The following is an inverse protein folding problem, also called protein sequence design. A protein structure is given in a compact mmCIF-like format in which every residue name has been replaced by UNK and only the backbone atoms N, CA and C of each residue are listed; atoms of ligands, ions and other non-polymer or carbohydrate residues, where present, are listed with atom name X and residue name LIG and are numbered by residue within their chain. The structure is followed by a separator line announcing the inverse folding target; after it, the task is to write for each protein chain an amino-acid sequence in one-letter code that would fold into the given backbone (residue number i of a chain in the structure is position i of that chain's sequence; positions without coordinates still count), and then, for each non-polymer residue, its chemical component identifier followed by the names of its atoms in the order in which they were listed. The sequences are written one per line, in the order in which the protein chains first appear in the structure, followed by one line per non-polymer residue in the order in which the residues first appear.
data_IF_160235522646
#
_entry.id   IF_160235522646
#
_cell.length_a   1.000
_cell.length_b   1.000
_cell.length_c   1.000
_cell.angle_alpha   90.00
_cell.angle_beta   90.00
_cell.angle_gamma   90.00
#
_symmetry.space_group_name_H-M   'P 1'
#
loop_
_entity.id
_entity.type
_entity.pdbx_description
1 polymer ?
#
# COMPACT_ATOMS: atom_id res chain seq x y z
N UNK A 1 19.29 12.74 -15.66
CA UNK A 1 18.75 13.05 -17.09
C UNK A 1 17.69 12.77 -17.50
N UNK A 2 17.24 11.41 -17.11
CA UNK A 2 15.83 10.96 -16.86
C UNK A 2 14.86 11.52 -16.45
N UNK A 3 14.89 12.61 -15.34
CA UNK A 3 13.80 13.02 -14.46
C UNK A 3 12.46 13.30 -15.42
N UNK A 4 13.08 14.58 -16.25
CA UNK A 4 11.60 14.86 -17.66
C UNK A 4 10.66 13.68 -17.77
N UNK A 5 11.32 12.49 -18.19
CA UNK A 5 10.21 11.64 -18.19
C UNK A 5 9.85 10.66 -17.24
N UNK A 6 10.07 11.28 -15.62
CA UNK A 6 9.19 10.34 -15.04
C UNK A 6 7.79 10.96 -14.65
N UNK A 7 6.86 10.69 -13.75
CA UNK A 7 5.98 11.24 -13.64
C UNK A 7 6.07 12.24 -12.31
N UNK A 8 5.19 13.26 -12.00
CA UNK A 8 5.13 14.14 -11.79
C UNK A 8 5.22 13.96 -9.85
N UNK A 9 4.76 12.99 -9.45
CA UNK A 9 5.12 11.95 -8.20
C UNK A 9 6.47 12.05 -7.92
N UNK A 10 7.04 11.18 -8.72
CA UNK A 10 8.48 10.60 -8.75
C UNK A 10 9.40 11.76 -8.43
N UNK A 11 8.98 12.90 -9.61
CA UNK A 11 9.67 14.29 -9.48
C UNK A 11 9.43 14.81 -7.86
N UNK A 12 8.67 15.07 -7.82
CA UNK A 12 8.57 15.46 -6.53
C UNK A 12 8.53 15.10 -5.31
N UNK A 13 8.81 13.41 -5.17
CA UNK A 13 9.52 13.25 -4.08
C UNK A 13 11.00 12.78 -4.20
N UNK A 14 11.72 13.27 -5.33
CA UNK A 14 13.06 13.58 -5.55
C UNK A 14 13.27 15.07 -5.00
N UNK A 15 12.65 15.94 -5.11
CA UNK A 15 12.76 17.30 -5.00
C UNK A 15 12.38 17.28 -3.18
N UNK A 16 11.88 16.79 -2.52
CA UNK A 16 11.46 16.59 -1.39
C UNK A 16 12.50 16.03 -0.31
N UNK A 17 12.75 14.67 -0.81
CA UNK A 17 13.86 13.70 -0.56
C UNK A 17 15.33 14.50 -0.58
N UNK A 18 15.73 15.96 -0.71
CA UNK A 18 16.55 16.98 -0.97
C UNK A 18 17.56 16.12 -2.29
N UNK A 19 16.99 15.40 -3.58
CA UNK A 19 18.18 15.01 -4.28
C UNK A 19 18.72 13.65 -4.06
N UNK A 20 17.98 12.98 -3.17
CA UNK A 20 18.47 11.89 -2.08
C UNK A 20 18.14 10.73 -3.04
N UNK A 21 16.77 10.02 -3.15
CA UNK A 21 15.82 9.31 -3.65
C UNK A 21 15.44 9.50 -5.06
N UNK A 22 14.77 8.24 -5.39
CA UNK A 22 13.48 8.93 -6.79
C UNK A 22 12.78 7.92 -6.45
N UNK A 23 11.07 8.21 -6.87
CA UNK A 23 10.57 7.38 -7.12
C UNK A 23 10.94 5.87 -7.92
N UNK A 24 10.40 5.09 -8.28
CA UNK A 24 10.44 4.01 -9.58
C UNK A 24 8.72 3.47 -9.37
N UNK A 25 7.81 3.47 -8.70
CA UNK A 25 6.62 2.82 -8.68
C UNK A 25 5.31 4.11 -7.76
N UNK A 26 4.38 3.80 -8.12
CA UNK A 26 3.35 4.08 -7.27
C UNK A 26 2.58 3.02 -6.94
N UNK A 27 1.98 2.63 -5.45
CA UNK A 27 1.05 2.00 -5.31
C UNK A 27 -0.20 3.08 -4.42
N UNK A 28 -1.20 2.66 -4.83
CA UNK A 28 -2.76 3.25 -3.46
C UNK A 28 -3.21 1.72 -2.71
N UNK A 29 -3.22 2.50 -1.46
CA UNK A 29 -3.79 1.37 0.07
C UNK A 29 -5.37 1.19 -0.52
N UNK A 30 -5.62 -0.03 -0.52
CA UNK A 30 -6.94 -0.05 -0.28
C UNK A 30 -7.70 -1.68 0.60
N UNK A 31 -8.76 -2.10 0.27
CA UNK A 31 -8.95 -3.38 0.77
C UNK A 31 -9.49 -4.73 -0.30
N UNK A 32 -9.33 -5.84 0.01
CA UNK A 32 -9.89 -6.68 -1.21
C UNK A 32 -10.34 -8.03 -0.24
N UNK A 33 -11.09 -8.61 -1.41
CA UNK A 33 -11.97 -9.76 -0.83
C UNK A 33 -12.37 -10.72 -2.05
N UNK A 34 -12.35 -12.24 -2.01
CA UNK A 34 -12.83 -12.89 -2.94
C UNK A 34 -14.03 -12.75 -2.96
N UNK A 35 -14.60 -12.68 -4.28
CA UNK A 35 -16.26 -12.23 -4.50
C UNK A 35 -17.07 -14.24 -4.02
N UNK A 36 -16.49 -14.97 -4.58
CA UNK A 36 -16.60 -16.34 -4.47
C UNK A 36 -17.25 -16.58 -2.76
N UNK A 37 -15.61 -16.50 -1.95
CA UNK A 37 -15.77 -16.46 -0.27
C UNK A 37 -16.99 -15.32 0.52
N UNK A 38 -17.10 -14.56 0.00
CA UNK A 38 -18.27 -13.26 0.33
C UNK A 38 -19.76 -13.89 0.02
N UNK A 39 -19.87 -14.38 -0.85
CA UNK A 39 -21.04 -15.11 -1.70
C UNK A 39 -21.50 -16.31 -0.46
N UNK A 40 -20.48 -17.19 -0.24
CA UNK A 40 -20.74 -17.95 -0.10
C UNK A 40 -20.71 -18.34 1.79
N UNK A 41 -20.42 -16.71 2.39
CA UNK A 41 -20.68 -16.26 3.51
C UNK A 41 -22.01 -15.62 3.65
N UNK A 42 -22.57 -15.21 2.44
CA UNK A 42 -23.80 -14.11 2.54
C UNK A 42 -23.26 -13.14 3.13
N UNK A 43 -22.20 -12.38 2.68
CA UNK A 43 -22.09 -11.08 3.52
C UNK A 43 -21.71 -10.28 2.23
N UNK A 44 -22.50 -9.24 2.45
CA UNK A 44 -22.27 -7.82 1.63
C UNK A 44 -20.49 -7.39 1.72
N UNK A 45 -20.28 -7.06 0.25
CA UNK A 45 -18.92 -6.46 0.46
C UNK A 45 -18.61 -4.81 0.81
N UNK A 46 -17.74 -4.70 2.14
CA UNK A 46 -17.62 -3.34 1.98
C UNK A 46 -17.12 -2.64 1.28
N UNK A 47 -17.34 -1.05 0.99
CA UNK A 47 -16.56 0.02 0.20
C UNK A 47 -16.12 0.97 0.80
N UNK A 48 -15.87 1.27 1.99
CA UNK A 48 -15.63 2.61 2.58
C UNK A 48 -14.91 1.96 3.73
N UNK A 49 -13.54 2.68 4.72
CA UNK A 49 -12.91 2.12 5.80
C UNK A 49 -13.80 1.81 6.70
N UNK A 50 -14.71 2.72 6.84
CA UNK A 50 -16.22 3.08 8.36
C UNK A 50 -16.63 1.16 7.93
N UNK A 51 -16.90 0.73 7.14
CA UNK A 51 -17.37 -0.62 6.19
C UNK A 51 -16.69 -1.38 7.07
N UNK A 52 -15.45 -1.58 7.62
CA UNK A 52 -14.73 -2.59 8.46
C UNK A 52 -14.85 -3.05 9.63
N UNK A 53 -15.24 -1.64 10.27
CA UNK A 53 -15.61 -2.23 11.49
C UNK A 53 -16.86 -2.53 12.31
N UNK A 54 -18.02 -2.96 11.30
CA UNK A 54 -19.11 -3.78 11.05
C UNK A 54 -18.75 -5.07 12.23
N UNK A 55 -20.11 -5.61 12.14
CA UNK A 55 -20.37 -6.68 13.66
C UNK A 55 -20.20 -8.08 12.50
N UNK A 56 -19.99 -8.16 11.34
CA UNK A 56 -20.71 -9.04 10.13
C UNK A 56 -18.93 -9.62 9.65
N UNK A 57 -18.19 -8.64 9.89
CA UNK A 57 -16.26 -9.24 9.67
C UNK A 57 -15.81 -8.73 11.06
N UNK A 58 -16.42 -9.40 11.69
CA UNK A 58 -15.94 -9.82 13.59
C UNK A 58 -14.76 -10.80 13.71
N UNK A 59 -13.40 -10.41 13.02
CA UNK A 59 -12.43 -11.74 13.32
C UNK A 59 -12.18 -11.96 11.65
N UNK A 60 -12.69 -11.59 10.99
CA UNK A 60 -12.68 -11.58 9.37
C UNK A 60 -11.63 -10.48 8.65
N UNK A 61 -10.74 -9.67 8.75
CA UNK A 61 -10.24 -9.03 8.33
C UNK A 61 -8.75 -9.60 8.87
N UNK A 62 -7.81 -8.78 7.63
CA UNK A 62 -6.14 -9.38 8.06
C UNK A 62 -5.57 -7.66 7.62
N UNK A 63 -4.72 -7.18 8.47
CA UNK A 63 -3.55 -6.56 8.28
C UNK A 63 -2.33 -6.36 8.51
N UNK A 64 -1.42 -5.84 7.89
CA UNK A 64 -0.35 -5.88 8.33
C UNK A 64 -0.02 -5.82 10.06
N UNK A 65 1.15 -6.19 11.08
CA UNK A 65 2.07 -5.42 11.77
C UNK A 65 2.56 -3.56 11.20
N UNK A 66 2.00 -2.67 11.67
CA UNK A 66 2.60 -1.77 11.43
C UNK A 66 4.33 -1.33 11.76
N UNK A 67 4.54 -2.32 13.12
CA UNK A 67 5.57 -2.06 13.74
C UNK A 67 6.65 -3.12 12.13
N UNK A 68 6.15 -3.97 12.14
CA UNK A 68 7.03 -5.21 10.95
C UNK A 68 6.53 -4.51 9.28
N UNK A 69 5.71 -3.98 9.13
CA UNK A 69 5.57 -3.31 7.28
C UNK A 69 5.40 -1.87 7.22
N UNK A 70 6.08 -0.79 6.05
CA UNK A 70 5.47 0.09 5.54
C UNK A 70 3.96 -0.04 5.17
N UNK A 71 3.91 -0.70 4.26
CA UNK A 71 1.92 -0.76 4.35
C UNK A 71 1.18 -0.59 5.42
N UNK A 72 1.28 -1.66 5.93
CA UNK A 72 0.71 -1.05 7.62
C UNK A 72 0.97 0.51 8.16
N UNK A 73 1.78 0.49 8.11
CA UNK A 73 2.08 1.74 8.56
C UNK A 73 1.23 2.65 7.88
N UNK A 74 1.83 2.79 6.28
CA UNK A 74 1.21 4.06 5.44
C UNK A 74 -0.73 3.73 5.81
N UNK A 75 -1.01 2.77 5.95
CA UNK A 75 -2.07 2.42 6.77
C UNK A 75 -2.74 3.84 7.67
N UNK A 76 -2.03 2.84 9.16
CA UNK A 76 -2.32 3.79 10.39
C UNK A 76 -2.27 5.36 9.73
N UNK A 77 -1.20 5.97 8.97
CA UNK A 77 -1.11 7.56 8.91
C UNK A 77 -2.00 7.79 7.72
N UNK A 78 -2.33 7.15 7.30
CA UNK A 78 -3.47 7.27 5.91
C UNK A 78 -5.30 7.64 6.99
N UNK A 79 -5.42 6.42 7.72
CA UNK A 79 -6.39 7.01 8.67
C UNK A 79 -6.62 8.58 9.83
N UNK A 80 -4.81 8.49 9.92
CA UNK A 80 -4.94 9.74 10.91
C UNK A 80 -4.81 10.87 9.98
N UNK A 81 -5.13 11.05 8.72
CA UNK A 81 -4.94 12.14 8.13
C UNK A 81 -6.28 12.39 7.22
N UNK A 82 -7.51 11.46 7.17
CA UNK A 82 -8.51 11.12 6.95
C UNK A 82 -8.96 11.55 8.15
N UNK A 83 -8.93 11.33 9.27
CA UNK A 83 -10.00 11.15 10.09
C UNK A 83 -9.86 12.10 11.52
N UNK A 84 -8.31 12.97 11.27
CA UNK A 84 -7.54 12.79 12.59
C UNK A 84 -7.21 11.99 13.81
N UNK A 85 -5.91 12.51 14.61
CA UNK A 85 -5.51 11.24 15.20
C UNK A 85 -6.32 10.77 16.11
N UNK A 86 -7.21 11.37 16.89
CA UNK A 86 -8.13 10.78 17.97
C UNK A 86 -9.05 10.00 17.33
N UNK A 87 -9.69 9.94 16.25
CA UNK A 87 -10.67 9.53 16.07
C UNK A 87 -10.40 8.17 15.26
N UNK A 88 -9.37 8.37 14.85
CA UNK A 88 -7.92 7.24 13.42
C UNK A 88 -7.67 6.21 15.21
N UNK A 89 -7.44 6.65 16.13
CA UNK A 89 -7.15 5.60 16.49
C UNK A 89 -8.35 5.08 17.59
N UNK A 90 -9.49 5.79 17.92
CA UNK A 90 -10.87 4.89 18.02
C UNK A 90 -11.43 4.32 16.92
N UNK A 91 -11.19 4.29 15.84
CA UNK A 91 -11.16 2.98 14.56
C UNK A 91 -10.64 2.06 14.68
N UNK A 92 -8.94 2.35 14.81
CA UNK A 92 -8.19 1.15 14.82
C UNK A 92 -8.60 0.69 15.93
N UNK A 93 -8.89 0.97 17.04
CA UNK A 93 -9.50 0.19 18.31
C UNK A 93 -10.63 -0.85 17.97
N UNK A 94 -11.85 -0.48 17.50
CA UNK A 94 -13.06 -1.05 16.94
C UNK A 94 -12.46 -1.91 15.65
N UNK A 95 -11.61 -1.10 14.90
CA UNK A 95 -11.36 -2.45 13.89
C UNK A 95 -10.68 -3.76 14.43
N UNK A 96 -9.89 -3.68 15.52
CA UNK A 96 -9.17 -4.13 16.12
C UNK A 96 -9.78 -5.73 16.76
N UNK A 97 -11.41 -5.53 16.83
CA UNK A 97 -12.28 -6.64 17.47
C UNK A 97 -12.54 -7.77 15.91
N UNK A 98 -12.23 -7.28 14.94
CA UNK A 98 -12.38 -7.50 13.55
C UNK A 98 -11.25 -8.44 12.81
N UNK A 99 -10.71 -7.74 13.63
CA UNK A 99 -8.75 -8.58 13.38
C UNK A 99 -8.54 -9.42 13.69
N UNK A 100 -8.15 -11.00 13.06
CA UNK A 100 -8.34 -12.14 13.40
C UNK A 100 -6.40 -12.33 13.30
N UNK A 101 -5.74 -11.35 12.67
CA UNK A 101 -4.31 -11.87 12.51
C UNK A 101 -3.79 -10.21 12.19
N UNK A 102 -2.56 -10.20 12.55
CA UNK A 102 -1.49 -9.26 12.04
C UNK A 102 -0.44 -9.70 11.32
N UNK A 103 -0.29 -9.91 10.31
CA UNK A 103 0.51 -10.59 9.34
C UNK A 103 1.99 -9.77 9.73
N UNK A 104 3.02 -10.37 9.18
CA UNK A 104 4.44 -9.81 9.19
C UNK A 104 4.54 -9.06 7.68
N UNK A 105 4.31 -9.65 6.77
CA UNK A 105 4.19 -8.79 5.65
C UNK A 105 3.32 -8.41 5.13
N UNK A 106 3.49 -6.82 4.22
CA UNK A 106 2.49 -6.25 3.75
C UNK A 106 1.73 -7.03 3.12
N UNK A 107 1.65 -7.79 1.87
CA UNK A 107 1.36 -8.55 0.80
C UNK A 107 0.50 -9.61 1.47
N UNK A 108 0.79 -10.12 2.54
CA UNK A 108 0.06 -11.40 3.33
C UNK A 108 -1.65 -11.47 3.63
N UNK A 109 -1.92 -10.26 3.28
CA UNK A 109 -3.39 -10.06 4.09
C UNK A 109 -4.30 -10.65 2.40
N UNK A 110 -4.08 -10.31 1.30
CA UNK A 110 -4.69 -10.11 0.08
C UNK A 110 -4.28 -11.91 -0.46
N UNK A 111 -3.33 -12.68 -0.31
CA UNK A 111 -3.41 -14.16 -0.23
C UNK A 111 -4.10 -14.50 0.76
N UNK A 112 -4.06 -14.21 2.07
CA UNK A 112 -5.12 -15.08 2.73
C UNK A 112 -6.45 -14.53 2.24
N UNK A 113 -6.98 -13.53 1.90
CA UNK A 113 -8.03 -13.47 1.70
C UNK A 113 -8.59 -14.18 0.38
N UNK A 114 -7.64 -14.29 -0.53
CA UNK A 114 -7.99 -15.35 -1.95
C UNK A 114 -7.67 -16.75 -1.71
N UNK A 115 -7.49 -17.25 -0.68
CA UNK A 115 -7.75 -18.56 -0.05
C UNK A 115 -8.24 -18.58 0.52
N UNK A 116 -9.83 -17.73 1.47
CA UNK A 116 -10.62 -17.61 1.72
C UNK A 116 -10.48 -18.00 3.47
N UNK A 117 -9.02 -17.58 4.06
CA UNK A 117 -8.38 -17.33 5.08
C UNK A 117 -8.96 -16.43 5.79
N UNK A 118 -9.34 -15.08 5.76
CA UNK A 118 -10.20 -13.90 5.88
C UNK A 118 -10.69 -13.83 4.86
N UNK A 119 -11.72 -13.10 5.27
CA UNK A 119 -12.61 -12.14 4.04
C UNK A 119 -12.40 -11.19 3.43
N UNK A 120 -11.03 -10.30 4.36
CA UNK A 120 -11.24 -8.90 4.24
C UNK A 120 -9.79 -8.66 3.98
N UNK A 121 -8.38 -8.48 3.10
CA UNK A 121 -7.28 -8.02 3.43
C UNK A 121 -6.75 -6.65 3.13
N UNK A 122 -6.65 -6.23 4.02
CA UNK A 122 -6.49 -4.26 3.66
C UNK A 122 -4.24 -4.32 2.86
N UNK A 123 -4.39 -3.78 2.06
CA UNK A 123 -2.95 -4.11 1.87
C UNK A 123 -2.87 -2.91 0.91
N UNK A 124 -1.97 -2.40 -0.21
CA UNK A 124 -2.18 -1.87 -1.72
C UNK A 124 -2.47 -2.70 -2.38
N UNK A 125 -2.98 -2.09 -3.23
CA UNK A 125 -4.20 -2.27 -4.48
C UNK A 125 -3.76 -3.15 -5.58
N UNK A 126 -2.34 -2.43 -5.57
CA UNK A 126 -1.70 -3.96 -6.78
C UNK A 126 -1.07 -5.08 -6.08
N UNK A 127 -1.12 -5.47 -4.96
CA UNK A 127 -0.73 -6.75 -4.47
C UNK A 127 -2.36 -7.25 -4.29
N UNK A 128 -3.74 -6.63 -4.08
CA UNK A 128 -4.77 -7.22 -3.86
C UNK A 128 -5.53 -7.58 -5.59
N UNK A 129 -4.61 -7.07 -6.65
CA UNK A 129 -5.29 -7.67 -7.93
C UNK A 129 -4.15 -9.07 -8.38
N UNK A 130 -3.14 -9.17 -7.98
CA UNK A 130 -1.97 -10.31 -8.02
C UNK A 130 -2.85 -11.85 -8.08
N UNK A 131 -3.93 -12.16 -6.64
CA UNK A 131 -4.21 -13.34 -7.26
C UNK A 131 -5.56 -13.52 -8.41
N UNK A 132 -5.69 -12.24 -8.44
CA UNK A 132 -6.75 -12.41 -9.91
C UNK A 132 -6.26 -12.95 -10.79
N UNK A 133 -5.24 -12.16 -11.61
CA UNK A 133 -4.09 -12.51 -12.52
C UNK A 133 -3.36 -13.80 -12.16
N UNK A 134 -2.90 -14.39 -11.10
CA UNK A 134 -1.83 -15.50 -11.03
C UNK A 134 -2.79 -16.96 -10.96
N UNK A 135 -3.69 -17.00 -10.12
CA UNK A 135 -4.73 -17.97 -9.66
C UNK A 135 -6.11 -18.03 -10.22
N UNK A 136 -6.44 -17.01 -11.15
CA UNK A 136 -7.53 -16.56 -11.64
C UNK A 136 -8.93 -16.76 -10.26
N UNK A 137 -8.22 -16.34 -9.40
CA UNK A 137 -9.28 -15.91 -8.16
C UNK A 137 -10.08 -14.69 -8.12
N UNK A 138 -11.59 -14.70 -8.33
CA UNK A 138 -12.24 -13.59 -8.46
C UNK A 138 -11.84 -12.45 -7.51
N UNK A 139 -10.84 -11.79 -7.18
CA UNK A 139 -10.55 -10.48 -6.28
C UNK A 139 -11.20 -9.47 -6.49
N UNK A 140 -12.13 -8.95 -5.50
CA UNK A 140 -12.46 -7.45 -5.80
C UNK A 140 -11.73 -6.80 -4.80
N UNK A 141 -11.49 -5.55 -5.74
CA UNK A 141 -10.28 -4.76 -4.91
C UNK A 141 -11.13 -2.89 -4.87
N UNK A 142 -10.97 -2.93 -3.43
CA UNK A 142 -11.70 -1.96 -3.38
C UNK A 142 -10.62 -0.36 -2.96
N UNK A 143 -11.04 0.71 -3.56
CA UNK A 143 -10.91 1.84 -3.39
C UNK A 143 -11.86 2.37 -2.59
N UNK A 144 -11.29 2.73 -1.04
CA UNK A 144 -12.40 3.26 0.45
C UNK A 144 -13.22 4.85 -0.32
N UNK A 145 -14.91 4.83 0.01
CA UNK A 145 -14.91 5.56 -0.44
C UNK A 145 -14.62 7.22 -0.08
N UNK A 146 -14.19 7.11 1.47
CA UNK A 146 -13.42 8.50 2.22
C UNK A 146 -12.08 8.79 1.66
N UNK A 147 -11.78 7.84 0.50
CA UNK A 147 -10.46 8.45 0.18
C UNK A 147 -9.00 7.27 0.74
N UNK A 148 -7.90 7.59 0.25
CA UNK A 148 -7.16 6.89 0.31
C UNK A 148 -5.66 7.07 0.47
N UNK A 149 -4.41 6.94 1.07
CA UNK A 149 -3.22 7.10 1.01
C UNK A 149 -2.39 6.05 -0.38
N UNK A 150 -1.28 6.63 -0.52
CA UNK A 150 -0.41 6.20 -0.98
C UNK A 150 0.79 5.63 -1.17
N UNK A 151 1.64 5.46 -1.79
CA UNK A 151 3.35 5.05 -1.11
C UNK A 151 3.86 5.61 -2.67
N UNK A 152 5.16 6.02 -3.20
CA UNK A 152 5.89 6.09 -3.52
C UNK A 152 7.23 5.20 -3.68
N UNK A 153 7.42 4.24 -4.00
CA UNK A 153 8.24 3.49 -3.68
C UNK A 153 9.32 3.53 -4.53
N UNK A 154 10.63 3.80 -3.71
CA UNK A 154 11.79 4.59 -4.14
C UNK A 154 13.40 3.61 -4.27
N UNK A 155 14.09 4.80 -4.78
CA UNK A 155 15.51 3.91 -4.62
C UNK A 155 16.62 4.86 -4.38
N UNK A 156 17.93 4.60 -3.82
CA UNK A 156 18.87 5.32 -2.88
C UNK A 156 20.10 4.82 -3.35
N UNK A 157 21.19 5.59 -3.70
CA UNK A 157 22.06 4.88 -3.48
C UNK A 157 23.38 5.07 -2.45
N UNK A 158 23.41 3.99 -2.04
CA UNK A 158 23.89 3.99 -0.28
C UNK A 158 25.30 5.21 -0.37
N UNK A 159 25.98 5.62 1.03
CA UNK A 159 27.07 6.51 0.83
C UNK A 159 27.78 5.46 1.29
N UNK A 160 28.87 5.68 0.52
CA UNK A 160 30.27 4.59 0.27
C UNK A 160 29.47 3.07 -0.03
N UNK A 161 28.71 2.94 -1.15
CA UNK A 161 28.61 2.14 -2.24
C UNK A 161 30.03 1.67 -2.48
N UNK A 162 30.36 -0.02 -1.91
CA UNK A 162 31.73 -0.09 -2.26
C UNK A 162 31.67 -0.43 -4.64
N UNK A 163 30.90 -0.58 -4.83
CA UNK A 163 30.73 -0.28 -6.55
C UNK A 163 29.69 0.60 -7.14
N UNK A 164 30.19 1.91 -6.88
CA UNK A 164 29.48 3.27 -7.08
C UNK A 164 28.78 3.25 -8.75
N UNK A 165 29.97 3.24 -9.52
CA UNK A 165 29.80 3.00 -10.70
C UNK A 165 28.90 2.02 -11.28
N UNK A 166 28.72 0.82 -10.28
CA UNK A 166 27.79 -0.10 -11.25
C UNK A 166 26.46 0.23 -10.50
N UNK A 167 26.04 0.67 -9.56
CA UNK A 167 25.29 1.35 -8.81
C UNK A 167 24.35 2.33 -8.98
N UNK A 168 25.18 3.51 -9.95
CA UNK A 168 24.58 4.32 -11.05
C UNK A 168 23.96 3.73 -12.19
N UNK A 169 24.81 2.82 -12.34
CA UNK A 169 24.36 2.44 -13.79
C UNK A 169 22.99 1.83 -13.83
N UNK A 170 23.45 1.09 -12.38
CA UNK A 170 21.88 0.33 -12.13
C UNK A 170 20.70 0.89 -12.31
N UNK A 171 20.91 1.92 -11.24
CA UNK A 171 20.16 3.44 -11.06
C UNK A 171 19.23 3.72 -12.04
N UNK A 172 20.19 4.09 -13.43
CA UNK A 172 19.48 4.85 -14.52
C UNK A 172 19.04 3.95 -15.27
N UNK A 173 19.45 2.53 -15.39
CA UNK A 173 18.53 1.79 -15.75
C UNK A 173 17.50 1.20 -15.49
N UNK A 174 16.93 1.51 -13.94
CA UNK A 174 15.88 1.02 -13.32
C UNK A 174 14.65 2.23 -13.15
N UNK A 175 14.97 3.22 -14.15
CA UNK A 175 14.15 4.19 -14.78
C UNK A 175 13.93 4.11 -15.85
N UNK A 176 14.07 3.32 -16.52
CA UNK A 176 13.60 3.17 -18.29
C UNK A 176 12.65 2.59 -18.25
N UNK A 177 11.81 2.77 -19.82
CA UNK A 177 10.55 1.91 -19.68
C UNK A 177 10.49 0.83 -19.63
N UNK A 178 11.82 -0.05 -20.34
CA UNK A 178 12.38 -0.98 -20.56
C UNK A 178 12.40 -1.58 -19.10
N UNK A 179 13.38 -1.15 -17.88
CA UNK A 179 13.61 -1.75 -16.90
C UNK A 179 11.89 -2.19 -16.26
N UNK A 180 10.88 -0.65 -15.92
CA UNK A 180 10.00 -0.87 -15.20
C UNK A 180 8.98 -1.64 -15.89
N UNK A 181 8.74 -2.09 -17.37
CA UNK A 181 7.86 -2.66 -17.98
C UNK A 181 8.16 -4.29 -17.53
N UNK A 182 9.38 -5.32 -16.69
CA UNK A 182 9.74 -6.14 -16.62
C UNK A 182 9.09 -6.02 -15.48
N UNK A 183 8.03 -5.06 -14.39
CA UNK A 183 7.44 -5.42 -13.35
C UNK A 183 6.09 -6.68 -13.49
N UNK A 184 5.60 -6.28 -14.41
CA UNK A 184 4.58 -6.73 -15.19
C UNK A 184 4.78 -8.29 -15.30
N UNK A 185 5.82 -8.92 -15.78
CA UNK A 185 6.59 -9.93 -16.30
C UNK A 185 6.45 -10.60 -14.34
N UNK A 186 7.08 -10.06 -13.90
CA UNK A 186 7.27 -10.58 -12.38
C UNK A 186 6.34 -10.41 -11.90
N UNK A 187 4.53 -10.50 -12.04
CA UNK A 187 3.82 -10.33 -11.11
C UNK A 187 3.91 -8.76 -10.22
N UNK A 188 4.18 -7.97 -10.30
CA UNK A 188 4.20 -6.68 -9.91
C UNK A 188 3.70 -5.76 -10.50
N UNK A 189 2.33 -5.45 -10.15
CA UNK A 189 1.27 -4.89 -10.89
C UNK A 189 1.12 -3.11 -10.61
N UNK A 190 2.33 -2.77 -9.73
CA UNK A 190 2.70 -1.15 -9.25
C UNK A 190 2.03 0.01 -10.47
N UNK A 191 1.86 1.03 -10.72
CA UNK A 191 2.20 2.03 -11.40
C UNK A 191 3.56 2.40 -11.88
N UNK A 192 4.08 2.38 -12.88
CA UNK A 192 5.79 2.83 -12.95
C UNK A 192 5.66 4.11 -12.85
N UNK A 193 7.18 5.05 -12.72
CA UNK A 193 7.24 6.16 -12.46
C UNK A 193 7.28 6.64 -14.01
N UNK A 194 8.08 5.85 -14.70
CA UNK A 194 8.27 6.12 -16.20
C UNK A 194 7.04 6.31 -16.90
N UNK A 195 7.10 7.83 -17.63
CA UNK A 195 5.78 8.14 -18.60
C UNK A 195 5.70 7.37 -19.52
N UNK A 196 6.80 6.85 -20.22
CA UNK A 196 6.63 6.08 -21.53
C UNK A 196 6.78 4.27 -21.05
N UNK A 197 6.77 3.82 -19.73
CA UNK A 197 6.69 2.49 -19.64
C UNK A 197 5.05 1.70 -19.82
N UNK A 198 5.12 0.80 -20.21
CA UNK A 198 3.43 0.40 -20.07
C UNK A 198 3.22 0.19 -18.58
N UNK A 199 2.02 0.72 -18.21
CA UNK A 199 1.30 0.13 -17.31
C UNK A 199 0.45 -1.11 -17.58
N UNK A 200 0.82 -1.58 -16.57
CA UNK A 200 -0.01 -2.85 -16.58
C UNK A 200 -1.13 -3.17 -16.56
N UNK A 201 -2.04 -3.68 -17.47
CA UNK A 201 -3.65 -3.57 -17.63
C UNK A 201 -4.01 -3.54 -15.93
N UNK A 202 -3.82 -4.92 -15.25
CA UNK A 202 -4.13 -5.04 -13.94
C UNK A 202 -3.67 -3.95 -13.09
N UNK A 203 -2.81 -3.18 -12.90
CA UNK A 203 -2.53 -2.27 -12.20
C UNK A 203 -3.38 -1.33 -12.10
N UNK A 204 -4.19 -0.99 -10.67
CA UNK A 204 -4.86 0.32 -10.29
C UNK A 204 -4.89 1.30 -11.29
N UNK A 205 -6.14 1.92 -11.56
CA UNK A 205 -5.95 3.10 -12.41
C UNK A 205 -6.09 4.63 -11.51
N UNK A 206 -4.99 4.83 -10.99
CA UNK A 206 -4.74 6.00 -10.04
C UNK A 206 -6.09 7.34 -10.32
N UNK A 207 -6.61 7.20 -11.97
CA UNK A 207 -7.14 8.47 -12.30
C UNK A 207 -8.86 8.51 -11.57
N UNK A 208 -9.03 7.17 -10.87
CA UNK A 208 -10.43 6.52 -10.56
C UNK A 208 -10.09 6.32 -9.10
N UNK A 209 -8.94 6.59 -8.27
CA UNK A 209 -9.11 6.52 -7.24
C UNK A 209 -9.15 7.74 -6.11
N UNK A 210 -9.57 8.07 -5.27
CA UNK A 210 -9.87 9.08 -4.55
C UNK A 210 -8.35 9.23 -3.61
N UNK A 211 -7.46 9.59 -3.95
CA UNK A 211 -6.45 10.18 -3.32
C UNK A 211 -6.22 10.91 -2.44
N UNK A 212 -5.59 11.08 -1.33
CA UNK A 212 -5.17 11.73 -0.24
C UNK A 212 -4.36 12.21 -0.66
N UNK A 213 -4.21 13.54 -0.21
CA UNK A 213 -3.24 15.03 -0.46
C UNK A 213 -1.99 14.64 1.13
N UNK A 214 -1.29 13.40 0.89
CA UNK A 214 -0.61 12.33 1.69
C UNK A 214 0.34 13.34 2.16
N UNK A 215 0.77 13.81 3.48
CA UNK A 215 1.91 14.86 3.85
C UNK A 215 3.34 13.84 4.28
N UNK A 216 3.97 13.43 3.11
CA UNK A 216 5.20 12.77 3.32
C UNK A 216 6.17 13.44 4.29
N UNK A 217 6.31 14.70 4.24
CA UNK A 217 7.38 15.05 4.88
C UNK A 217 6.89 14.92 6.53
N UNK A 218 5.53 15.19 6.82
CA UNK A 218 5.49 14.47 8.22
C UNK A 218 5.26 13.56 8.64
N UNK A 219 4.90 12.28 7.53
CA UNK A 219 4.54 11.07 8.05
C UNK A 219 5.42 10.18 7.76
N UNK A 220 6.35 10.35 6.51
CA UNK A 220 7.90 9.99 6.43
C UNK A 220 9.23 10.14 6.70
N UNK A 221 8.48 10.86 8.22
CA UNK A 221 9.87 11.39 9.48
C UNK A 221 10.15 10.08 10.32
N UNK A 222 11.13 10.13 10.80
CA UNK A 222 11.46 9.14 11.29
C UNK A 222 10.98 9.20 13.14
N UNK A 223 10.43 10.29 13.59
CA UNK A 223 10.03 10.57 14.63
C UNK A 223 8.79 10.68 14.33
N UNK A 224 7.66 11.33 13.56
CA UNK A 224 6.69 10.40 13.68
C UNK A 224 5.91 9.67 13.65
N UNK A 225 6.42 8.67 12.68
CA UNK A 225 6.84 7.22 12.85
C UNK A 225 6.85 6.16 14.21
N UNK A 226 7.87 6.91 14.65
CA UNK A 226 8.41 6.55 16.03
C UNK A 226 7.05 6.86 16.64
N UNK A 227 7.12 7.97 16.85
CA UNK A 227 5.36 8.90 17.88
C UNK A 227 4.36 7.73 17.46
N UNK A 228 3.80 7.30 16.35
CA UNK A 228 2.67 6.65 16.29
C UNK A 228 2.24 5.42 15.78
N UNK A 229 3.50 4.50 15.98
CA UNK A 229 3.82 3.22 16.48
C UNK A 229 4.05 3.12 17.81
N UNK A 230 4.29 4.22 18.51
CA UNK A 230 5.03 3.82 20.12
C UNK A 230 3.13 4.13 20.81
N UNK A 231 2.07 4.65 19.97
CA UNK A 231 1.01 4.67 20.39
C UNK A 231 0.05 3.50 20.18
N UNK A 232 0.47 3.01 18.76
CA UNK A 232 -0.23 1.61 17.92
C UNK A 232 0.21 1.08 19.27
N UNK A 233 1.00 0.61 19.76
CA UNK A 233 1.81 -0.42 20.70
C UNK A 233 0.99 -0.16 21.85
N UNK A 234 0.86 0.58 22.48
CA UNK A 234 -0.07 0.62 23.61
C UNK A 234 -1.68 0.87 23.75
N UNK A 235 -1.72 0.98 22.60
CA UNK A 235 -3.93 0.96 22.44
C UNK A 235 -4.37 -0.14 22.03
N UNK A 236 -3.30 -0.45 20.84
CA UNK A 236 -4.17 -1.68 19.98
C UNK A 236 -3.10 -3.34 20.22
N UNK A 237 -1.55 -2.90 19.93
CA UNK A 237 -0.91 -4.15 19.96
C UNK A 237 -0.28 -4.48 21.11
N UNK A 238 -0.51 -4.19 22.22
CA UNK A 238 -0.40 -5.06 23.79
C UNK A 238 -2.33 -5.59 23.67
N UNK A 239 -2.53 -5.73 23.27
CA UNK A 239 -3.86 -6.48 23.44
C UNK A 239 -3.67 -7.85 22.74
#
# INVERSE_FOLDING_TARGET
PMMKDLNDWAVQQHKTAGGKTVGIYMGALGFGYSADVLKEKGVEGPKCWADLTKPEYKGEVQVANPNSSGTAYTFVATLVQIMGEEDAFAYLKKLNENINQYTKSGAAPSQAASRGETLIGITFQHDLVTPAVTSGVPMVVVSPCEGTGFEVGSMSIIKGAPNLENAKKWYDWALTPEAQALGAQANAFQVPSNKNAPIPEAAPKLSEIKLIDYDFAKYGSSDERKRLLSRWDKEIGAQ
#
